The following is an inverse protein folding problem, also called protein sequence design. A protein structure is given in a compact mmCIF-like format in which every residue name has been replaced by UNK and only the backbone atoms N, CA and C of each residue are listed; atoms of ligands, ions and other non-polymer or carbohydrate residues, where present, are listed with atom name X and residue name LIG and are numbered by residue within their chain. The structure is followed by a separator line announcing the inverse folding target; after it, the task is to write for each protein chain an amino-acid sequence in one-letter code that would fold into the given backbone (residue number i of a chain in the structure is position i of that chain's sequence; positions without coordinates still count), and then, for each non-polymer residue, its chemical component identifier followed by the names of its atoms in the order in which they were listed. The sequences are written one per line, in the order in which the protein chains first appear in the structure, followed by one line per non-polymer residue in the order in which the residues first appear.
data_IF_488974320367
#
_entry.id   IF_488974320367
#
_cell.length_a   1.000
_cell.length_b   1.000
_cell.length_c   1.000
_cell.angle_alpha   90.00
_cell.angle_beta   90.00
_cell.angle_gamma   90.00
#
_symmetry.space_group_name_H-M   'P 1'
#
loop_
_entity.id
_entity.type
_entity.pdbx_description
1 polymer ?
#
# COMPACT_ATOMS: atom_id res chain seq x y z
N UNK A 1 10.73 1.07 -19.72
CA UNK A 1 9.93 0.99 -18.33
C UNK A 1 10.19 2.62 -17.99
N UNK A 2 9.07 2.86 -17.64
CA UNK A 2 9.20 4.89 -17.36
C UNK A 2 9.24 4.52 -15.43
N UNK A 3 10.55 5.23 -15.41
CA UNK A 3 10.99 5.09 -13.56
C UNK A 3 9.44 6.40 -13.03
N UNK A 4 9.18 5.53 -11.34
CA UNK A 4 8.17 6.19 -10.75
C UNK A 4 9.39 6.79 -10.17
N UNK A 5 8.82 8.15 -9.70
CA UNK A 5 9.99 9.45 -9.01
C UNK A 5 8.80 9.80 -7.95
N UNK A 6 7.27 9.86 -8.12
CA UNK A 6 6.50 10.59 -7.26
C UNK A 6 6.06 9.66 -6.28
N UNK A 7 6.33 9.68 -4.93
CA UNK A 7 6.44 9.06 -3.50
C UNK A 7 4.92 9.45 -2.90
N UNK A 8 3.93 9.97 -3.69
CA UNK A 8 2.72 10.31 -2.81
C UNK A 8 2.29 9.77 -2.24
N UNK A 9 1.90 10.08 -0.45
CA UNK A 9 1.76 9.10 0.51
C UNK A 9 -0.05 9.03 0.25
N UNK A 10 -0.43 7.33 1.07
CA UNK A 10 -1.19 6.70 0.99
C UNK A 10 -1.77 6.35 2.08
N UNK A 11 -2.61 5.57 2.92
CA UNK A 11 -3.25 4.67 4.06
C UNK A 11 -3.57 3.24 3.57
N UNK A 12 -3.13 2.16 3.35
CA UNK A 12 -3.89 0.70 3.24
C UNK A 12 -4.23 0.55 5.02
N UNK A 13 -5.51 0.55 4.38
CA UNK A 13 -6.68 0.42 5.63
C UNK A 13 -7.23 -1.57 5.82
N UNK A 14 -6.82 -1.99 5.11
CA UNK A 14 -7.49 -3.23 4.74
C UNK A 14 -6.90 -3.76 3.60
N UNK A 15 -7.25 -5.23 3.93
CA UNK A 15 -7.12 -6.34 2.68
C UNK A 15 -8.45 -7.47 2.56
N UNK A 16 -8.26 -8.16 1.24
CA UNK A 16 -9.01 -9.21 1.22
C UNK A 16 -8.28 -10.26 0.04
N UNK A 17 -8.55 -11.47 0.42
CA UNK A 17 -8.06 -12.26 -0.59
C UNK A 17 -9.32 -12.59 -1.59
N UNK A 18 -9.02 -12.54 -2.61
CA UNK A 18 -10.37 -12.83 -3.99
C UNK A 18 -9.34 -13.71 -4.84
N UNK A 19 -9.88 -14.51 -5.35
CA UNK A 19 -9.41 -15.28 -6.23
C UNK A 19 -7.95 -15.74 -6.50
N UNK A 20 -7.26 -15.75 -5.41
CA UNK A 20 -6.47 -16.63 -5.10
C UNK A 20 -5.14 -15.09 -5.17
N UNK A 21 -5.78 -13.99 -4.99
CA UNK A 21 -5.07 -12.23 -4.92
C UNK A 21 -5.26 -11.71 -3.76
N UNK A 22 -4.30 -10.89 -3.60
CA UNK A 22 -4.87 -9.36 -2.57
C UNK A 22 -4.94 -8.71 -3.18
N UNK A 23 -5.96 -7.61 -2.48
CA UNK A 23 -6.45 -6.50 -3.15
C UNK A 23 -6.66 -5.92 -1.61
N UNK A 24 -5.98 -4.22 -2.02
CA UNK A 24 -5.75 -3.43 -0.65
C UNK A 24 -6.84 -2.41 -0.56
N UNK A 25 -7.17 -2.24 0.48
CA UNK A 25 -8.10 -1.65 0.36
C UNK A 25 -7.12 0.40 1.21
N UNK A 26 -7.27 1.11 0.40
CA UNK A 26 -6.32 2.70 0.12
C UNK A 26 -7.29 3.32 0.70
N UNK A 27 -7.22 4.48 1.47
CA UNK A 27 -7.81 5.58 1.97
C UNK A 27 -6.92 7.03 1.46
N UNK A 28 -7.25 7.96 0.41
CA UNK A 28 -7.00 8.88 -0.10
C UNK A 28 -7.37 10.03 -0.51
N UNK A 29 -6.17 10.92 -0.01
CA UNK A 29 -6.78 12.21 0.02
C UNK A 29 -6.48 12.97 -1.38
N UNK A 30 -5.66 12.67 -2.19
CA UNK A 30 -5.68 13.27 -3.60
C UNK A 30 -7.34 13.93 -4.66
N UNK A 31 -7.35 14.28 -5.03
CA UNK A 31 -8.13 15.37 -5.87
C UNK A 31 -9.00 13.55 -6.69
N UNK A 32 -8.83 12.71 -7.15
CA UNK A 32 -9.04 11.76 -7.85
C UNK A 32 -9.39 10.54 -6.83
N UNK A 33 -9.23 10.95 -5.78
CA UNK A 33 -10.46 10.15 -4.65
C UNK A 33 -11.96 10.12 -4.82
N UNK A 34 -12.04 11.43 -4.47
CA UNK A 34 -13.19 11.17 -4.75
C UNK A 34 -14.33 11.21 -5.90
N UNK A 35 -13.35 10.95 -6.98
CA UNK A 35 -14.26 10.51 -8.44
C UNK A 35 -14.34 9.24 -8.49
N UNK A 36 -14.28 8.11 -7.64
CA UNK A 36 -14.24 6.67 -7.11
C UNK A 36 -15.98 6.30 -6.35
N UNK A 37 -16.30 5.42 -6.86
CA UNK A 37 -17.90 4.48 -6.47
C UNK A 37 -17.39 4.88 -4.70
N UNK A 38 -16.56 4.37 -4.02
CA UNK A 38 -16.27 4.86 -2.88
C UNK A 38 -15.23 5.90 -2.74
N UNK A 39 -15.89 6.70 -2.57
CA UNK A 39 -15.36 8.21 -2.48
C UNK A 39 -14.04 8.28 -1.04
N UNK A 40 -12.88 8.38 -2.02
CA UNK A 40 -11.88 8.66 -0.90
C UNK A 40 -11.18 7.23 -0.67
N UNK A 41 -11.65 6.61 -1.21
CA UNK A 41 -11.18 5.07 -1.43
C UNK A 41 -10.50 4.44 -2.76
N UNK A 42 -9.85 3.38 -2.40
CA UNK A 42 -9.52 2.50 -3.84
C UNK A 42 -8.89 1.13 -3.30
N UNK A 43 -9.26 0.30 -4.73
CA UNK A 43 -8.89 -0.81 -4.26
C UNK A 43 -7.30 -1.13 -5.49
N UNK A 44 -6.50 -1.30 -4.65
CA UNK A 44 -5.16 -1.92 -5.47
C UNK A 44 -4.69 -3.36 -5.28
N UNK A 45 -4.83 -3.98 -6.66
CA UNK A 45 -4.32 -5.23 -6.55
C UNK A 45 -2.48 -5.47 -6.04
N UNK A 46 -2.11 -6.81 -5.58
CA UNK A 46 -0.97 -6.91 -5.22
C UNK A 46 0.28 -6.71 -5.63
N UNK A 47 0.27 -6.52 -7.35
CA UNK A 47 0.89 -6.95 -8.56
C UNK A 47 1.33 -5.16 -8.36
N UNK A 48 0.14 -4.72 -8.19
CA UNK A 48 0.18 -2.74 -8.16
C UNK A 48 1.27 -2.64 -7.11
N UNK A 49 0.98 -3.23 -6.10
CA UNK A 49 1.76 -2.67 -4.55
C UNK A 49 3.11 -3.25 -4.51
N UNK A 50 3.24 -4.48 -5.30
CA UNK A 50 4.78 -4.98 -5.56
C UNK A 50 5.40 -4.18 -6.23
N UNK A 51 5.12 -3.61 -7.33
CA UNK A 51 5.87 -3.03 -8.08
C UNK A 51 5.74 -1.20 -8.22
N UNK A 52 4.94 -0.91 -7.18
CA UNK A 52 4.43 0.80 -7.47
C UNK A 52 4.97 1.02 -6.50
N UNK A 53 5.18 0.42 -4.67
CA UNK A 53 4.88 1.25 -3.34
C UNK A 53 6.68 1.03 -3.39
N UNK A 54 7.30 2.25 -3.15
CA UNK A 54 8.93 2.56 -2.60
C UNK A 54 8.97 2.38 -0.80
N UNK A 55 7.93 2.83 -0.36
CA UNK A 55 8.38 2.64 1.17
C UNK A 55 7.03 2.25 1.57
N UNK A 56 7.02 1.83 3.22
CA UNK A 56 6.32 1.94 3.91
C UNK A 56 5.84 2.40 5.60
N UNK A 57 5.63 2.82 6.21
CA UNK A 57 5.48 3.26 7.63
C UNK A 57 4.80 2.47 8.23
N UNK A 58 5.22 1.55 9.33
CA UNK A 58 4.20 0.62 10.24
C UNK A 58 4.81 1.06 11.44
N UNK A 59 4.07 0.81 12.88
CA UNK A 59 4.52 0.68 14.10
C UNK A 59 5.28 -0.62 14.29
N UNK A 60 6.25 0.07 15.37
CA UNK A 60 7.82 -0.37 15.73
C UNK A 60 7.75 -1.68 15.98
N UNK A 61 6.34 -2.18 16.33
CA UNK A 61 6.25 -3.71 16.88
C UNK A 61 5.83 -4.49 16.17
N UNK A 62 5.29 -4.27 14.65
CA UNK A 62 5.57 -5.16 13.49
C UNK A 62 6.74 -5.73 13.03
N UNK A 63 7.86 -5.32 13.35
CA UNK A 63 9.14 -5.28 13.08
C UNK A 63 10.01 -6.09 14.19
N UNK A 64 9.42 -6.58 15.44
CA UNK A 64 10.38 -6.63 16.80
C UNK A 64 10.64 -8.47 15.91
N UNK A 65 10.15 -9.41 15.32
CA UNK A 65 10.48 -10.62 15.23
C UNK A 65 11.14 -10.66 13.80
N UNK A 66 11.25 -9.42 13.15
CA UNK A 66 12.65 -9.13 12.27
C UNK A 66 13.65 -8.28 12.71
N UNK A 67 14.14 -7.93 13.77
CA UNK A 67 15.28 -7.18 13.80
C UNK A 67 16.75 -8.06 14.06
N UNK A 68 16.33 -9.54 14.62
CA UNK A 68 17.41 -10.37 14.62
C UNK A 68 18.03 -10.75 12.92
N UNK A 69 17.53 -9.94 12.20
CA UNK A 69 17.93 -10.16 10.65
C UNK A 69 18.26 -9.07 10.08
N UNK A 70 18.83 -8.01 10.40
CA UNK A 70 18.98 -6.96 10.55
C UNK A 70 20.24 -6.23 11.37
N UNK A 71 20.89 -7.16 12.31
CA UNK A 71 22.22 -7.00 12.99
C UNK A 71 23.19 -6.87 11.82
N UNK A 72 23.71 -6.14 12.30
CA UNK A 72 25.10 -6.19 11.14
C UNK A 72 26.57 -6.94 11.66
#
# INVERSE_FOLDING_TARGET
MKQQTDDYGIHLIGYEELDGKTWFLIKDSGAGSRNTGDKGYYFYHEDYVKLKIMDFMVHKDMFKDYFSKFNK
#
